data_IF_051945273425
#
_entry.id   IF_051945273425
#
_cell.length_a   1.000
_cell.length_b   1.000
_cell.length_c   1.000
_cell.angle_alpha   90.00
_cell.angle_beta   90.00
_cell.angle_gamma   90.00
#
_symmetry.space_group_name_H-M   'P 1'
#
loop_
_entity.id
_entity.type
_entity.pdbx_description
1 polymer ?
#
# COMPACT_ATOMS: atom_id res chain seq x y z
N UNK A 1 -25.51 3.89 -8.51
CA UNK A 1 -24.22 4.46 -8.94
C UNK A 1 -23.25 4.79 -8.34
N UNK A 2 -22.28 3.43 -8.20
CA UNK A 2 -21.03 3.48 -7.43
C UNK A 2 -20.62 4.12 -7.66
N UNK A 3 -19.86 5.48 -6.99
CA UNK A 3 -18.84 6.22 -7.64
C UNK A 3 -17.81 5.63 -7.74
N UNK A 4 -16.72 5.66 -9.17
CA UNK A 4 -15.41 4.81 -9.25
C UNK A 4 -14.75 5.80 -8.42
N UNK A 5 -14.08 5.78 -7.47
CA UNK A 5 -13.20 6.25 -6.76
C UNK A 5 -11.46 5.74 -7.59
N UNK A 6 -11.13 6.72 -8.51
CA UNK A 6 -10.32 6.34 -9.17
C UNK A 6 -9.14 6.73 -7.89
N UNK A 7 -8.23 5.83 -7.71
CA UNK A 7 -7.10 6.11 -6.63
C UNK A 7 -5.88 6.17 -7.65
N UNK A 8 -4.91 6.94 -6.94
CA UNK A 8 -3.39 7.08 -7.79
C UNK A 8 -2.99 5.16 -7.28
N UNK A 9 -1.77 5.38 -7.70
CA UNK A 9 -0.74 4.09 -7.45
C UNK A 9 -1.03 3.85 -5.92
N UNK A 10 -0.41 5.08 -5.42
CA UNK A 10 0.20 4.92 -3.81
C UNK A 10 -0.90 4.87 -2.81
N UNK A 11 -2.13 5.33 -3.62
CA UNK A 11 -3.03 5.41 -2.80
C UNK A 11 -3.65 4.10 -2.40
N UNK A 12 -4.19 3.21 -3.47
CA UNK A 12 -3.90 1.93 -4.20
C UNK A 12 -3.04 0.84 -2.88
N UNK A 13 -2.19 1.45 -2.77
CA UNK A 13 -0.75 0.59 -1.82
C UNK A 13 -1.21 0.93 -1.03
N UNK A 14 -1.29 1.97 -0.39
CA UNK A 14 -1.51 2.10 0.98
C UNK A 14 -3.04 2.09 1.57
N UNK A 15 -4.05 2.02 0.68
CA UNK A 15 -5.35 1.07 1.44
C UNK A 15 -5.36 0.20 1.44
N UNK A 16 -4.76 -1.03 0.54
CA UNK A 16 -4.47 -2.16 0.74
C UNK A 16 -3.66 -2.74 2.53
N UNK A 17 -2.44 -1.98 2.69
CA UNK A 17 -1.83 -2.18 3.69
C UNK A 17 -2.61 -0.86 5.24
N UNK A 18 -3.53 0.00 5.02
CA UNK A 18 -4.19 -0.13 6.09
C UNK A 18 -5.57 -0.98 5.97
N UNK A 19 -5.84 -1.38 5.25
CA UNK A 19 -7.15 -2.35 5.47
C UNK A 19 -6.35 -3.74 5.85
N UNK A 20 -4.72 -4.39 5.88
CA UNK A 20 -4.36 -5.80 6.19
C UNK A 20 -4.38 -4.97 8.22
N UNK A 21 -3.97 -3.83 8.22
CA UNK A 21 -3.83 -3.29 9.73
C UNK A 21 -4.46 -3.16 10.48
N UNK A 22 -6.08 -2.94 9.47
CA UNK A 22 -7.37 -2.66 10.42
C UNK A 22 -7.62 -4.30 10.82
N UNK A 23 -7.90 -4.96 9.67
CA UNK A 23 -8.23 -6.47 10.27
C UNK A 23 -7.54 -6.62 10.84
N UNK A 24 -6.07 -6.99 11.13
CA UNK A 24 -5.42 -7.56 11.98
C UNK A 24 -5.12 -6.94 13.90
N UNK A 25 -5.70 -5.77 13.98
CA UNK A 25 -5.61 -4.28 14.38
C UNK A 25 -4.33 -4.41 15.38
N UNK A 26 -3.28 -4.23 13.84
CA UNK A 26 -1.82 -4.39 14.34
C UNK A 26 -1.24 -3.21 13.57
N UNK A 27 -0.29 -3.30 13.77
CA UNK A 27 0.86 -1.80 12.72
C UNK A 27 2.14 -3.10 12.25
N UNK A 28 2.74 -2.00 11.19
CA UNK A 28 3.66 -3.30 10.81
C UNK A 28 5.06 -2.48 10.81
N UNK A 29 6.14 -2.97 10.71
CA UNK A 29 7.14 -2.31 10.27
C UNK A 29 7.59 -2.62 9.00
N UNK A 30 8.26 -1.90 7.95
CA UNK A 30 8.96 -2.41 6.88
C UNK A 30 8.96 -3.95 6.13
N UNK A 31 9.95 -4.67 7.23
CA UNK A 31 10.31 -6.02 7.18
C UNK A 31 9.41 -7.02 7.74
N UNK A 32 8.28 -6.55 7.91
CA UNK A 32 6.92 -7.58 8.68
C UNK A 32 6.03 -7.63 7.45
N UNK A 33 5.88 -6.84 6.68
CA UNK A 33 5.26 -7.15 5.36
C UNK A 33 6.27 -7.09 3.95
N UNK A 34 5.66 -7.87 2.93
CA UNK A 34 5.88 -7.92 1.83
C UNK A 34 4.82 -7.35 1.09
N UNK A 35 5.23 -6.22 -0.31
CA UNK A 35 4.37 -5.86 -0.72
C UNK A 35 4.57 -5.81 -2.51
N UNK A 36 3.86 -6.28 -3.51
CA UNK A 36 4.24 -6.53 -4.69
C UNK A 36 3.08 -6.02 -5.77
N UNK A 37 3.54 -5.06 -7.11
CA UNK A 37 2.66 -3.99 -7.49
C UNK A 37 2.68 -4.54 -9.35
N UNK A 38 1.47 -4.40 -9.88
CA UNK A 38 1.56 -4.62 -11.00
C UNK A 38 0.38 -3.42 -11.63
N UNK A 39 1.08 -2.53 -12.76
CA UNK A 39 0.00 -1.69 -13.60
C UNK A 39 -0.24 -1.85 -14.42
N UNK A 40 -0.41 -0.66 -15.05
CA UNK A 40 -0.82 -0.94 -17.08
C UNK A 40 0.92 -0.49 -17.69
N UNK A 41 1.50 0.80 -16.57
CA UNK A 41 2.58 0.91 -17.44
C UNK A 41 3.59 -0.72 -16.84
N UNK A 42 3.72 -0.61 -16.12
CA UNK A 42 4.93 -1.95 -15.19
C UNK A 42 4.09 -3.08 -15.19
N UNK A 43 3.57 -3.98 -16.61
CA UNK A 43 2.65 -5.28 -16.13
C UNK A 43 3.43 -6.34 -15.91
N UNK A 44 4.42 -6.69 -15.12
CA UNK A 44 6.02 -7.29 -14.58
C UNK A 44 5.09 -7.49 -13.25
N UNK A 45 5.26 -8.31 -12.41
CA UNK A 45 5.15 -8.72 -11.17
C UNK A 45 6.49 -7.90 -10.60
N UNK A 46 6.59 -6.80 -10.25
CA UNK A 46 7.40 -6.12 -8.82
C UNK A 46 7.63 -6.24 -7.72
N UNK A 47 8.17 -6.43 -6.66
CA UNK A 47 7.98 -6.20 -5.35
C UNK A 47 8.76 -5.08 -4.72
N UNK A 48 8.37 -4.32 -3.97
CA UNK A 48 8.79 -3.37 -3.39
C UNK A 48 9.55 -3.73 -2.39
N UNK A 49 10.34 -2.30 -2.52
CA UNK A 49 11.94 -2.49 -1.24
C UNK A 49 11.16 -2.18 -0.32
N UNK A 50 11.92 -2.72 0.87
CA UNK A 50 11.92 -2.14 2.57
C UNK A 50 11.44 -0.62 2.50
N UNK A 51 12.47 0.31 1.76
CA UNK A 51 12.69 1.36 1.57
C UNK A 51 11.05 2.27 0.99
N UNK A 52 10.83 1.67 0.43
CA UNK A 52 9.73 1.98 -0.40
C UNK A 52 8.34 1.70 0.25
N UNK A 53 8.35 0.06 1.05
CA UNK A 53 7.25 0.04 1.84
C UNK A 53 7.26 1.04 3.00
N UNK A 54 8.59 1.76 4.17
CA UNK A 54 8.98 2.47 4.84
C UNK A 54 8.22 3.96 4.73
N UNK A 55 8.11 4.30 2.90
CA UNK A 55 7.98 5.51 2.30
C UNK A 55 6.02 5.75 2.56
N UNK A 56 5.32 4.53 1.96
CA UNK A 56 3.76 4.20 2.16
C UNK A 56 3.37 4.18 3.90
N UNK A 57 4.01 3.13 4.48
CA UNK A 57 4.04 3.51 5.68
C UNK A 57 3.73 4.80 6.44
N UNK A 58 4.70 5.63 6.49
CA UNK A 58 5.18 6.74 7.13
C UNK A 58 4.14 7.73 6.21
N UNK A 59 3.42 7.39 4.97
CA UNK A 59 2.29 8.62 4.24
C UNK A 59 1.23 8.24 4.78
N UNK A 60 1.06 7.06 5.29
CA UNK A 60 -0.74 6.59 6.41
C UNK A 60 -0.22 7.28 7.21
N UNK A 61 0.53 6.89 8.70
CA UNK A 61 0.63 7.28 9.46
C UNK A 61 0.55 9.15 9.80
N UNK A 62 0.91 10.21 8.39
CA UNK A 62 0.81 11.42 8.04
C UNK A 62 -0.91 11.70 7.88
N UNK A 63 -1.37 10.67 7.31
CA UNK A 63 -3.27 10.73 7.04
C UNK A 63 -4.63 10.34 8.09
N UNK A 64 -3.56 9.49 8.94
CA UNK A 64 -4.92 9.77 10.20
C UNK A 64 -4.20 10.71 11.13
#
# INVERSE_FOLDING_TARGET
YRKKTNYSHDETVQMAITCLMTVLSADFKPTEIEVAVVSKEEPKFRTLSEQEIDYHLSAIAERD
#
